data_IF_596528739454
#
_entry.id   IF_596528739454
#
_cell.length_a   1.000
_cell.length_b   1.000
_cell.length_c   1.000
_cell.angle_alpha   90.00
_cell.angle_beta   90.00
_cell.angle_gamma   90.00
#
_symmetry.space_group_name_H-M   'P 1'
#
loop_
_entity.id
_entity.type
_entity.pdbx_description
1 polymer ?
#
# COMPACT_ATOMS: atom_id res chain seq x y z
N UNK A 1 -24.20 -10.49 -15.09
CA UNK A 1 -25.29 -9.00 -14.65
C UNK A 1 -24.68 -9.20 -12.90
N UNK A 2 -23.20 -8.96 -12.96
CA UNK A 2 -22.26 -9.08 -11.79
C UNK A 2 -21.61 -8.06 -11.45
N UNK A 3 -21.89 -6.86 -12.20
CA UNK A 3 -21.00 -5.50 -12.18
C UNK A 3 -21.52 -4.52 -11.29
N UNK A 4 -22.79 -4.12 -11.48
CA UNK A 4 -23.06 -2.96 -10.49
C UNK A 4 -23.38 -2.98 -9.35
N UNK A 5 -23.48 -3.70 -8.53
CA UNK A 5 -23.82 -3.87 -7.46
C UNK A 5 -22.31 -4.11 -6.83
N UNK A 6 -21.29 -4.48 -7.28
CA UNK A 6 -19.61 -4.30 -6.48
C UNK A 6 -19.51 -2.63 -7.28
N UNK A 7 -19.55 -2.14 -8.12
CA UNK A 7 -19.30 -0.88 -8.43
C UNK A 7 -20.13 -0.06 -7.37
N UNK A 8 -21.28 -0.10 -6.77
CA UNK A 8 -21.85 0.87 -5.89
C UNK A 8 -21.09 0.54 -4.55
N UNK A 9 -20.22 -0.58 -4.31
CA UNK A 9 -19.90 -0.92 -3.01
C UNK A 9 -18.56 -0.60 -2.97
N UNK A 10 -17.61 -0.21 -4.34
CA UNK A 10 -16.44 0.06 -4.33
C UNK A 10 -16.19 1.69 -4.50
N UNK A 11 -17.71 2.23 -4.96
CA UNK A 11 -17.83 3.67 -4.74
C UNK A 11 -17.46 4.27 -3.58
N UNK A 12 -18.69 3.57 -2.41
CA UNK A 12 -18.94 3.93 -1.39
C UNK A 12 -17.46 3.75 -0.37
N UNK A 13 -16.63 2.51 -0.72
CA UNK A 13 -15.70 2.14 0.07
C UNK A 13 -14.64 3.24 -0.54
N UNK A 14 -14.39 3.88 -1.36
CA UNK A 14 -13.35 4.85 -2.03
C UNK A 14 -13.50 6.41 -1.54
N UNK A 15 -15.29 6.63 -1.45
CA UNK A 15 -15.29 7.96 -0.81
C UNK A 15 -15.13 7.89 0.33
N UNK A 16 -15.16 6.50 1.32
CA UNK A 16 -14.79 6.36 2.84
C UNK A 16 -13.30 6.36 3.07
N UNK A 17 -12.75 6.41 2.41
CA UNK A 17 -10.99 5.93 2.45
C UNK A 17 -10.97 7.40 2.13
N UNK A 18 -11.08 8.41 1.19
CA UNK A 18 -11.05 9.59 0.55
C UNK A 18 -11.20 10.28 1.81
N UNK A 19 -12.35 10.14 2.50
CA UNK A 19 -12.36 11.19 3.71
C UNK A 19 -11.74 10.81 5.38
N UNK A 20 -11.22 9.70 5.20
CA UNK A 20 -10.23 8.82 6.31
C UNK A 20 -8.59 9.46 6.21
N UNK A 21 -8.55 9.54 5.00
CA UNK A 21 -6.97 10.44 4.51
C UNK A 21 -7.78 12.09 4.37
N UNK A 22 -8.32 12.43 3.89
CA UNK A 22 -8.49 14.01 4.61
C UNK A 22 -8.84 14.49 5.39
N UNK A 23 -9.53 13.46 6.53
CA UNK A 23 -9.33 13.86 8.11
C UNK A 23 -8.44 13.41 8.84
N UNK A 24 -6.99 13.20 8.30
CA UNK A 24 -6.15 12.77 8.49
C UNK A 24 -6.06 11.38 10.01
N UNK A 25 -6.88 10.62 9.75
CA UNK A 25 -7.27 9.14 10.29
C UNK A 25 -6.29 8.15 9.88
N UNK A 26 -6.24 8.15 8.72
CA UNK A 26 -5.26 6.90 7.76
C UNK A 26 -4.39 7.54 7.16
N UNK A 27 -2.88 7.66 7.01
CA UNK A 27 -2.15 7.70 5.27
C UNK A 27 -2.19 6.58 4.66
N UNK A 28 -2.09 6.94 2.88
CA UNK A 28 -1.05 6.16 2.08
C UNK A 28 0.00 6.06 2.52
N UNK A 29 0.58 4.61 2.25
CA UNK A 29 1.95 4.40 2.18
C UNK A 29 1.80 3.10 0.96
N UNK A 30 2.92 3.17 0.11
CA UNK A 30 3.23 1.96 -0.60
C UNK A 30 4.18 0.92 0.23
N UNK A 31 3.61 -0.14 -0.11
CA UNK A 31 4.80 -1.30 0.87
C UNK A 31 5.07 -2.26 -0.52
N UNK A 32 6.65 -2.40 -0.41
CA UNK A 32 7.05 -3.55 -0.84
C UNK A 32 7.05 -5.08 -0.56
N UNK A 33 6.53 -5.76 -0.94
CA UNK A 33 6.43 -7.20 -0.59
C UNK A 33 7.54 -7.79 -0.64
N UNK A 34 8.03 -8.21 0.77
CA UNK A 34 9.53 -9.33 0.09
C UNK A 34 9.30 -10.44 0.22
N UNK A 35 9.98 -11.71 -0.26
CA UNK A 35 9.65 -12.93 0.37
C UNK A 35 9.61 -13.46 1.47
N UNK A 36 10.12 -12.69 2.37
CA UNK A 36 10.17 -13.14 3.98
C UNK A 36 8.65 -12.94 4.57
N UNK A 37 7.40 -12.28 3.83
CA UNK A 37 6.16 -12.32 4.00
C UNK A 37 6.50 -10.68 4.98
N UNK A 38 7.59 -10.28 5.32
CA UNK A 38 7.55 -9.01 5.84
C UNK A 38 7.48 -7.56 5.09
N UNK A 39 7.59 -6.90 4.96
CA UNK A 39 7.34 -5.09 4.13
C UNK A 39 7.84 -4.44 4.51
N UNK A 40 8.42 -3.75 3.44
CA UNK A 40 9.06 -2.15 3.35
C UNK A 40 8.00 -1.33 2.77
N UNK A 41 8.05 -0.04 3.53
CA UNK A 41 6.97 0.84 3.43
C UNK A 41 7.43 2.02 2.82
N UNK A 42 6.98 2.63 1.98
CA UNK A 42 7.73 4.15 1.54
C UNK A 42 6.60 5.25 1.42
N UNK A 43 6.58 6.37 1.40
CA UNK A 43 5.37 7.41 0.99
C UNK A 43 4.82 7.73 -0.28
N UNK A 44 5.66 7.66 -1.21
CA UNK A 44 5.54 7.73 -2.69
C UNK A 44 6.53 6.89 -3.57
N UNK A 45 6.14 6.94 -4.91
CA UNK A 45 6.94 5.94 -5.99
C UNK A 45 8.37 6.35 -5.87
N UNK A 46 8.89 7.55 -5.86
CA UNK A 46 9.68 8.00 -6.15
C UNK A 46 11.15 7.82 -5.12
N UNK A 47 10.45 7.45 -3.77
CA UNK A 47 11.16 6.82 -3.04
C UNK A 47 11.45 5.24 -2.69
N UNK A 48 10.79 4.45 -3.86
CA UNK A 48 11.17 3.19 -3.41
C UNK A 48 12.28 2.84 -4.69
N UNK A 49 13.45 2.55 -4.01
CA UNK A 49 14.78 2.17 -4.79
C UNK A 49 14.34 0.61 -5.56
N UNK A 50 15.83 0.92 -6.11
CA UNK A 50 15.26 -0.65 -7.49
C UNK A 50 15.45 -1.53 -6.59
N UNK A 51 16.29 -1.47 -5.44
CA UNK A 51 16.76 -2.86 -4.91
C UNK A 51 15.80 -2.46 -3.19
N UNK A 52 15.35 -3.52 -2.76
CA UNK A 52 15.10 -3.18 -1.23
C UNK A 52 15.61 -4.45 -0.43
N UNK A 53 16.31 -4.57 0.79
CA UNK A 53 16.43 -5.38 1.30
C UNK A 53 15.59 -6.16 2.32
N UNK A 54 15.43 -7.50 2.44
CA UNK A 54 14.32 -8.01 2.95
C UNK A 54 14.90 -7.95 4.70
N UNK A 55 14.06 -7.76 5.53
CA UNK A 55 14.80 -7.28 6.71
C UNK A 55 14.29 -9.14 7.45
N UNK A 56 13.68 -9.81 7.25
CA UNK A 56 13.65 -11.33 7.68
C UNK A 56 14.33 -12.21 6.93
N UNK A 57 14.86 -11.90 5.85
CA UNK A 57 15.88 -12.71 5.39
C UNK A 57 17.04 -12.31 5.30
N UNK A 58 17.54 -10.76 5.50
CA UNK A 58 18.52 -10.48 4.78
C UNK A 58 19.30 -10.47 3.54
N UNK A 59 18.39 -10.50 2.88
CA UNK A 59 18.39 -11.09 0.90
C UNK A 59 18.41 -9.39 0.14
N UNK A 60 19.22 -9.13 -0.30
CA UNK A 60 18.61 -8.03 -1.50
C UNK A 60 17.79 -8.62 -2.39
N UNK A 61 16.22 -7.70 -2.69
CA UNK A 61 15.40 -8.20 -3.38
C UNK A 61 15.18 -6.86 -4.47
N UNK A 62 15.25 -7.31 -5.70
CA UNK A 62 15.12 -6.36 -7.00
C UNK A 62 13.09 -5.91 -6.80
N UNK A 63 13.00 -4.58 -7.14
CA UNK A 63 12.19 -4.03 -7.05
C UNK A 63 11.02 -4.13 -8.39
N UNK A 64 10.40 -4.65 -8.08
CA UNK A 64 9.27 -4.76 -9.66
C UNK A 64 7.94 -4.21 -9.28
N UNK A 65 7.38 -3.82 -10.28
CA UNK A 65 5.73 -3.46 -10.15
C UNK A 65 4.46 -4.59 -9.43
N UNK A 66 4.88 -5.55 -9.23
CA UNK A 66 3.81 -6.75 -9.30
C UNK A 66 4.23 -7.31 -7.51
N UNK A 67 5.21 -6.42 -7.07
CA UNK A 67 5.74 -6.44 -5.41
C UNK A 67 5.69 -5.13 -4.61
N UNK A 68 4.43 -3.79 -5.29
CA UNK A 68 4.29 -3.05 -4.78
C UNK A 68 3.00 -3.16 -3.97
N UNK A 69 2.34 -2.80 -3.69
CA UNK A 69 1.20 -2.77 -2.89
C UNK A 69 0.66 -1.37 -2.78
N UNK A 70 0.14 -0.90 -2.60
CA UNK A 70 -0.71 0.17 -1.58
C UNK A 70 -1.26 -0.06 -0.39
N UNK A 71 -1.04 0.31 0.75
CA UNK A 71 -1.05 0.09 2.32
C UNK A 71 -1.40 1.43 3.18
N UNK A 72 -2.72 1.32 4.09
CA UNK A 72 -2.69 2.59 4.61
C UNK A 72 -2.72 1.87 6.25
N UNK A 73 -1.76 2.76 6.59
CA UNK A 73 -1.66 3.37 7.82
C UNK A 73 -2.19 4.08 8.89
N UNK A 74 -2.83 3.88 10.47
CA UNK A 74 -3.59 4.81 11.18
C UNK A 74 -2.61 5.88 11.37
N UNK A 75 -2.37 7.05 11.27
CA UNK A 75 -1.73 8.30 11.99
C UNK A 75 -1.49 8.11 13.29
N UNK A 76 -0.96 7.51 13.79
CA UNK A 76 -0.55 7.56 15.32
C UNK A 76 0.43 9.29 15.70
N UNK A 77 -0.26 9.69 16.43
CA UNK A 77 0.41 10.87 16.72
C UNK A 77 1.67 10.48 17.40
#
# INVERSE_FOLDING_TARGET
>A
MFDIMQAGTAAHLAILINILVTGHIIKRFLIVRCPSGEGVTFQSYGEIPEIVRDPGMDIDVEVSADIVEPTYRLVLD
#
